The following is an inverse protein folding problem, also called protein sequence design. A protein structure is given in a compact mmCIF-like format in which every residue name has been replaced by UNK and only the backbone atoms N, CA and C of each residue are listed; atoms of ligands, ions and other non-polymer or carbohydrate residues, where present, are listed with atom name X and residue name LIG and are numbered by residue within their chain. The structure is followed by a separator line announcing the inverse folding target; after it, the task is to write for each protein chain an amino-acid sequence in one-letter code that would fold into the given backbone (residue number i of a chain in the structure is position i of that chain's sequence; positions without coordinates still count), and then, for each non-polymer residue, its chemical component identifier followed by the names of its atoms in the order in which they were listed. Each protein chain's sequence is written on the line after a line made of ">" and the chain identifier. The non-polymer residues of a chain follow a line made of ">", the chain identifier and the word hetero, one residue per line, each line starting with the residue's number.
data_IF_522790952765
#
_entry.id   IF_522790952765
#
_cell.length_a   1.000
_cell.length_b   1.000
_cell.length_c   1.000
_cell.angle_alpha   90.00
_cell.angle_beta   90.00
_cell.angle_gamma   90.00
#
_symmetry.space_group_name_H-M   'P 1'
#
loop_
_entity.id
_entity.type
_entity.pdbx_description
1 polymer ?
#
# COMPACT_ATOMS: atom_id res chain seq x y z
N UNK A 1 -0.41 -10.51 26.81
CA UNK A 1 0.23 -10.41 25.44
C UNK A 1 -0.79 -10.25 25.01
N UNK A 2 -1.75 -9.23 24.17
CA UNK A 2 -2.69 -8.97 23.61
C UNK A 2 -2.59 -8.64 22.07
N UNK A 3 -3.31 -9.51 21.13
CA UNK A 3 -3.30 -9.63 19.95
C UNK A 3 -3.82 -8.98 19.36
N UNK A 4 -3.37 -8.17 18.00
CA UNK A 4 -3.62 -7.34 17.33
C UNK A 4 -4.68 -7.82 16.70
N UNK A 5 -5.86 -8.31 17.09
CA UNK A 5 -7.08 -9.11 16.11
C UNK A 5 -7.31 -8.43 14.49
N UNK A 6 -7.45 -9.04 14.10
CA UNK A 6 -6.93 -8.81 12.38
C UNK A 6 -6.11 -7.66 11.42
N UNK A 7 -5.16 -7.26 12.26
CA UNK A 7 -4.08 -6.54 12.18
C UNK A 7 -2.87 -7.49 11.56
N UNK A 8 -2.23 -8.39 12.34
CA UNK A 8 -1.19 -9.11 12.43
C UNK A 8 -1.55 -10.58 13.14
N UNK A 9 -0.57 -11.65 12.99
CA UNK A 9 -0.61 -12.99 13.91
C UNK A 9 0.69 -12.58 14.27
N UNK A 10 1.09 -12.86 15.25
CA UNK A 10 2.52 -13.10 15.94
C UNK A 10 2.74 -14.29 16.07
N UNK A 11 3.71 -15.06 15.96
CA UNK A 11 4.12 -16.61 15.85
C UNK A 11 5.69 -16.07 16.62
N UNK A 12 5.62 -17.04 17.47
CA UNK A 12 6.97 -17.14 18.72
C UNK A 12 8.15 -17.67 18.12
N UNK A 13 9.14 -17.34 18.19
CA UNK A 13 10.54 -18.44 18.07
C UNK A 13 11.11 -18.87 18.63
N UNK A 14 11.35 -18.59 19.64
CA UNK A 14 11.61 -18.94 21.09
C UNK A 14 12.72 -17.57 21.53
N UNK A 15 13.32 -18.00 22.78
CA UNK A 15 14.36 -16.63 23.01
C UNK A 15 13.51 -15.74 23.20
N UNK A 16 12.64 -15.19 23.46
CA UNK A 16 11.70 -14.19 23.51
C UNK A 16 11.59 -13.43 22.49
N UNK A 17 11.74 -13.87 21.12
CA UNK A 17 11.85 -13.36 19.88
C UNK A 17 10.53 -13.95 19.61
N UNK A 18 9.69 -12.57 18.44
CA UNK A 18 8.37 -13.06 17.86
C UNK A 18 8.44 -12.43 16.66
N UNK A 19 7.91 -13.22 15.29
CA UNK A 19 7.56 -12.66 14.33
C UNK A 19 6.28 -12.31 14.44
N UNK A 20 6.04 -10.90 13.63
CA UNK A 20 4.84 -10.47 13.32
C UNK A 20 4.53 -10.64 12.01
N UNK A 21 3.55 -10.91 11.65
CA UNK A 21 2.87 -11.42 10.20
C UNK A 21 1.56 -10.72 10.29
N UNK A 22 1.60 -9.53 8.94
CA UNK A 22 0.60 -8.75 8.57
C UNK A 22 -0.50 -10.06 8.83
N UNK A 23 -2.08 -9.33 8.70
CA UNK A 23 -2.88 -10.10 8.55
C UNK A 23 -3.41 -9.40 7.19
N UNK A 24 -3.88 -9.79 5.87
CA UNK A 24 -4.59 -9.18 4.86
C UNK A 24 -4.25 -7.16 4.76
N UNK A 25 -5.06 -6.47 4.63
CA UNK A 25 -4.52 -5.13 4.05
C UNK A 25 -4.80 -3.94 5.02
N UNK A 26 -5.05 -4.71 6.79
CA UNK A 26 -5.59 -4.16 7.74
C UNK A 26 -3.99 -3.38 8.47
N UNK A 27 -3.69 -2.01 8.93
CA UNK A 27 -3.02 -1.38 9.28
C UNK A 27 -2.99 -1.49 10.59
N UNK A 28 -2.13 -1.11 11.54
CA UNK A 28 -2.44 -0.35 12.77
C UNK A 28 -1.26 -0.82 13.86
N UNK A 29 -1.32 -0.92 15.17
CA UNK A 29 -0.39 -1.03 16.09
C UNK A 29 -0.42 -1.96 16.82
N UNK A 30 0.29 -3.22 16.88
CA UNK A 30 0.56 -4.49 17.67
C UNK A 30 1.48 -3.77 18.90
N UNK A 31 0.58 -3.91 19.92
CA UNK A 31 1.38 -3.62 21.63
C UNK A 31 1.29 -4.77 22.17
N UNK A 32 3.25 -5.57 21.66
CA UNK A 32 3.74 -6.08 23.24
C UNK A 32 3.62 -5.90 24.22
N UNK A 33 2.99 -6.27 25.03
CA UNK A 33 3.30 -6.56 26.31
C UNK A 33 3.92 -7.65 27.45
N UNK A 34 5.20 -6.94 27.86
CA UNK A 34 6.23 -8.02 28.40
C UNK A 34 6.13 -7.69 30.33
N UNK A 35 5.50 -8.84 30.66
CA UNK A 35 5.13 -8.80 32.15
C UNK A 35 6.49 -8.86 32.55
N UNK A 36 7.48 -8.36 33.11
CA UNK A 36 8.37 -8.86 34.07
C UNK A 36 8.59 -9.51 35.49
N UNK A 37 9.13 -10.34 36.00
CA UNK A 37 9.06 -10.74 37.44
C UNK A 37 8.69 -9.92 38.41
N UNK A 38 8.55 -8.50 38.18
CA UNK A 38 8.72 -7.50 39.53
C UNK A 38 6.87 -6.88 39.19
N UNK A 39 6.63 -6.82 37.90
CA UNK A 39 5.14 -7.05 37.60
C UNK A 39 5.42 -5.15 36.83
N UNK A 40 6.30 -4.94 36.09
CA UNK A 40 6.13 -3.75 35.34
C UNK A 40 6.17 -4.43 33.54
N UNK A 41 4.92 -3.86 32.98
CA UNK A 41 4.79 -3.67 32.14
C UNK A 41 5.51 -2.95 30.78
N UNK A 42 6.59 -3.71 30.17
CA UNK A 42 7.08 -2.53 28.74
C UNK A 42 6.47 -2.68 27.78
N UNK A 43 5.73 -1.90 27.36
CA UNK A 43 4.98 -1.54 26.32
C UNK A 43 5.82 -1.20 24.74
N UNK A 44 5.66 -2.46 23.99
CA UNK A 44 6.63 -1.92 22.46
C UNK A 44 5.98 -1.74 21.88
N UNK A 45 5.07 -0.75 21.36
CA UNK A 45 4.07 -0.55 19.65
C UNK A 45 4.97 -1.09 18.57
N UNK A 46 4.45 -1.66 18.19
CA UNK A 46 4.82 -2.68 16.78
C UNK A 46 3.83 -1.87 15.67
N UNK A 47 4.51 -1.07 14.60
CA UNK A 47 3.79 -0.50 13.53
C UNK A 47 3.34 -1.37 12.46
N UNK A 48 2.25 -2.09 12.06
CA UNK A 48 2.33 -2.76 10.94
C UNK A 48 1.38 -1.86 9.84
N UNK A 49 2.19 -1.77 8.45
CA UNK A 49 2.25 -1.07 7.44
C UNK A 49 0.68 -1.07 7.32
N UNK A 50 0.31 0.54 7.36
CA UNK A 50 -0.59 1.63 6.63
C UNK A 50 -0.58 1.08 5.36
N UNK A 51 -1.41 0.01 5.05
CA UNK A 51 -2.43 0.06 3.52
C UNK A 51 -2.57 1.85 2.92
N UNK A 52 -2.77 2.34 2.17
CA UNK A 52 -3.77 3.43 1.71
C UNK A 52 -4.38 2.63 0.05
N UNK A 53 -5.44 3.77 -0.58
CA UNK A 53 -5.85 3.25 -1.82
C UNK A 53 -5.21 4.28 -2.71
N UNK A 54 -4.85 3.60 -4.17
CA UNK A 54 -5.10 4.76 -5.26
C UNK A 54 -6.66 4.60 -5.56
N UNK A 55 -6.86 5.76 -6.56
CA UNK A 55 -8.69 6.22 -6.77
C UNK A 55 -8.14 6.74 -8.00
N UNK A 56 -9.13 6.13 -8.93
CA UNK A 56 -9.39 6.62 -10.23
C UNK A 56 -10.56 5.51 -11.02
N UNK A 57 -10.46 5.48 -12.47
CA UNK A 57 -11.45 4.99 -13.26
C UNK A 57 -11.02 3.34 -12.74
N UNK A 58 -11.50 2.53 -13.02
CA UNK A 58 -11.97 1.17 -12.75
C UNK A 58 -11.56 0.34 -14.08
N UNK A 59 -11.89 1.36 -15.24
CA UNK A 59 -11.89 0.70 -16.35
C UNK A 59 -11.46 2.28 -17.59
N UNK A 60 -10.70 2.06 -18.11
CA UNK A 60 -9.89 2.72 -18.91
C UNK A 60 -9.81 1.95 -20.37
N UNK A 61 -9.53 3.25 -21.62
CA UNK A 61 -9.82 2.64 -22.75
C UNK A 61 -8.22 3.09 -23.42
N UNK A 62 -7.07 2.13 -24.19
CA UNK A 62 -6.12 2.46 -24.77
C UNK A 62 -5.80 4.43 -25.75
N UNK A 63 -4.75 5.05 -25.58
CA UNK A 63 -5.16 5.99 -25.86
C UNK A 63 -5.66 7.51 -25.24
N UNK A 64 -6.45 7.12 -23.95
CA UNK A 64 -6.89 8.48 -23.39
C UNK A 64 -6.40 8.66 -21.81
N UNK A 65 -6.66 9.87 -21.11
CA UNK A 65 -6.02 10.22 -20.69
C UNK A 65 -6.46 10.01 -19.49
N UNK A 66 -5.90 9.47 -17.93
CA UNK A 66 -7.20 9.41 -16.93
C UNK A 66 -6.15 9.85 -15.51
N UNK A 67 -6.73 10.50 -14.41
CA UNK A 67 -6.08 11.19 -13.23
C UNK A 67 -6.51 9.74 -12.16
N UNK A 68 -5.19 9.25 -11.43
CA UNK A 68 -5.37 8.63 -10.27
C UNK A 68 -4.58 9.46 -9.22
N UNK A 69 -5.44 9.32 -8.26
CA UNK A 69 -5.43 9.74 -6.21
C UNK A 69 -5.01 9.25 -5.63
N UNK A 70 -3.79 9.52 -4.84
CA UNK A 70 -3.53 8.76 -3.29
C UNK A 70 -4.26 9.70 -2.50
N UNK A 71 -4.33 9.29 -0.75
CA UNK A 71 -4.97 10.11 0.47
C UNK A 71 -3.53 11.48 0.16
N UNK A 72 -4.32 12.91 0.35
CA UNK A 72 -3.68 13.76 0.70
C UNK A 72 -2.31 13.98 1.53
N UNK A 73 -2.94 13.17 3.06
CA UNK A 73 -2.29 13.22 4.00
C UNK A 73 -0.82 12.40 3.97
N UNK A 74 -0.54 11.71 3.12
CA UNK A 74 0.47 10.74 2.70
C UNK A 74 1.72 11.52 2.27
N UNK A 75 2.76 11.41 3.05
CA UNK A 75 4.34 12.13 2.91
C UNK A 75 4.87 11.34 1.95
N UNK A 76 5.98 11.85 1.01
CA UNK A 76 6.32 11.46 0.00
C UNK A 76 6.00 10.56 -1.46
N UNK A 77 4.89 10.76 -1.63
CA UNK A 77 4.24 9.85 -2.64
C UNK A 77 5.42 9.83 -3.94
N UNK A 78 5.31 8.49 -4.51
CA UNK A 78 6.04 8.22 -5.97
C UNK A 78 5.54 8.06 -6.66
N UNK A 79 4.89 7.85 -7.98
CA UNK A 79 4.48 7.02 -8.84
C UNK A 79 5.43 5.99 -9.96
N UNK A 80 4.49 5.16 -10.04
CA UNK A 80 5.02 4.43 -11.56
C UNK A 80 3.92 3.84 -12.15
N UNK A 81 4.07 3.84 -13.66
CA UNK A 81 3.02 2.94 -13.98
C UNK A 81 3.58 2.11 -15.35
N UNK A 82 2.80 0.89 -15.83
CA UNK A 82 3.06 0.12 -16.45
C UNK A 82 2.08 0.08 -17.79
N UNK A 83 2.38 0.10 -19.05
CA UNK A 83 1.17 0.16 -20.16
C UNK A 83 0.90 1.36 -20.05
N UNK A 84 1.16 2.46 -19.52
CA UNK A 84 0.87 3.95 -19.80
C UNK A 84 2.27 4.84 -19.58
N UNK A 85 2.03 6.46 -20.09
CA UNK A 85 3.33 7.36 -20.09
C UNK A 85 2.73 8.39 -18.81
N UNK A 86 3.58 8.63 -17.86
CA UNK A 86 2.87 9.51 -16.99
C UNK A 86 3.32 10.68 -17.92
N UNK A 87 2.11 12.02 -17.80
CA UNK A 87 2.43 13.22 -18.39
C UNK A 87 2.33 14.11 -17.48
N UNK A 88 1.86 13.76 -15.71
CA UNK A 88 2.38 15.02 -14.92
C UNK A 88 1.98 14.26 -13.76
N UNK A 89 2.78 14.76 -12.51
CA UNK A 89 2.62 13.97 -11.26
C UNK A 89 2.42 15.53 -10.09
N UNK A 90 1.34 15.57 -9.08
CA UNK A 90 1.43 16.22 -8.16
C UNK A 90 2.08 15.46 -6.81
N UNK A 91 1.98 16.12 -5.69
CA UNK A 91 2.24 15.48 -4.36
C UNK A 91 1.47 14.43 -3.95
N UNK A 92 0.07 14.06 -4.76
CA UNK A 92 -0.88 13.17 -4.55
C UNK A 92 -1.94 12.27 -5.62
N UNK A 93 -1.34 13.03 -6.74
CA UNK A 93 -1.59 12.43 -8.06
C UNK A 93 -0.48 12.46 -9.41
N UNK A 94 -0.97 11.29 -10.16
CA UNK A 94 -0.54 11.21 -11.47
C UNK A 94 -1.97 11.21 -12.84
N UNK A 95 -1.25 11.83 -13.57
CA UNK A 95 -2.04 12.06 -15.20
C UNK A 95 -1.01 11.29 -15.83
N UNK A 96 -2.11 10.11 -16.52
CA UNK A 96 -1.52 9.02 -17.00
C UNK A 96 -1.85 9.18 -18.47
N UNK A 97 -1.55 8.85 -19.80
CA UNK A 97 -1.90 8.43 -21.15
C UNK A 97 -2.12 6.95 -21.20
N UNK A 98 -3.10 6.15 -21.25
CA UNK A 98 -2.68 4.97 -21.61
C UNK A 98 -2.29 4.55 -22.60
N UNK A 99 -1.26 3.66 -22.89
CA UNK A 99 -0.53 2.99 -24.48
C UNK A 99 -1.84 2.68 -25.37
N UNK A 100 -1.36 3.07 -26.77
CA UNK A 100 -2.46 2.38 -27.54
C UNK A 100 -2.35 1.07 -27.78
N UNK A 101 -3.01 0.44 -28.41
CA UNK A 101 -3.38 -1.24 -28.84
C UNK A 101 -2.15 -1.11 -29.69
N UNK A 102 -1.42 -2.52 -29.56
CA UNK A 102 -0.17 -2.80 -30.73
C UNK A 102 -0.29 -3.96 -31.05
N UNK A 103 -0.23 -4.45 -32.01
CA UNK A 103 -0.65 -5.19 -32.92
C UNK A 103 -1.81 -6.12 -32.68
N UNK A 104 -2.78 -5.56 -32.37
CA UNK A 104 -4.16 -5.56 -32.14
C UNK A 104 -4.01 -6.16 -30.68
N UNK A 105 -3.38 -6.28 -29.60
CA UNK A 105 -3.21 -6.42 -28.32
C UNK A 105 -3.37 -5.28 -27.82
N UNK A 106 -4.07 -5.32 -26.36
CA UNK A 106 -4.66 -4.68 -25.50
C UNK A 106 -3.10 -4.58 -24.20
N UNK A 107 -2.93 -2.81 -24.05
CA UNK A 107 -1.69 -2.66 -23.06
C UNK A 107 -2.45 -3.08 -21.40
N UNK A 108 -1.11 -4.07 -21.13
CA UNK A 108 -0.89 -4.89 -19.43
C UNK A 108 -0.84 -2.90 -18.62
N UNK A 109 -2.09 -2.55 -18.07
CA UNK A 109 -1.92 -0.61 -17.59
C UNK A 109 -2.19 -1.44 -16.24
N UNK A 110 -1.32 -0.35 -15.36
CA UNK A 110 -1.00 -0.35 -13.76
C UNK A 110 -0.58 0.51 -13.51
N UNK A 111 -1.07 1.06 -11.78
CA UNK A 111 -0.62 2.52 -11.25
C UNK A 111 0.25 1.36 -10.31
N UNK A 112 1.37 2.06 -9.55
CA UNK A 112 1.63 1.67 -8.59
C UNK A 112 2.60 3.36 -7.76
N UNK A 113 1.98 3.10 -6.38
CA UNK A 113 2.22 4.30 -5.78
C UNK A 113 2.82 3.52 -4.34
N UNK A 114 4.17 4.50 -4.08
CA UNK A 114 5.08 4.03 -2.75
C UNK A 114 4.41 5.84 -2.20
N UNK A 115 4.64 5.54 -0.71
CA UNK A 115 4.48 6.16 0.17
C UNK A 115 4.74 6.59 1.53
N UNK A 116 5.38 7.33 2.29
CA UNK A 116 5.19 6.92 3.75
C UNK A 116 3.86 7.66 4.34
N UNK A 117 3.71 5.97 4.97
CA UNK A 117 2.79 6.61 5.68
C UNK A 117 3.01 6.40 7.40
N UNK A 118 1.80 6.58 8.33
CA UNK A 118 2.49 6.86 9.85
C UNK A 118 3.07 4.79 10.14
N UNK A 119 2.68 4.03 9.25
CA UNK A 119 3.53 2.81 9.80
C UNK A 119 5.08 2.89 8.94
N UNK A 120 5.41 3.60 8.21
CA UNK A 120 6.52 3.67 6.94
C UNK A 120 6.14 3.38 5.70
N UNK A 121 7.25 3.35 5.12
CA UNK A 121 7.15 3.08 3.55
C UNK A 121 5.96 1.79 3.47
N UNK A 122 5.39 2.51 2.33
CA UNK A 122 4.39 1.37 1.73
C UNK A 122 3.71 1.35 -0.24
N UNK A 123 3.88 0.39 -0.41
CA UNK A 123 3.50 0.59 -1.97
C UNK A 123 2.07 -0.34 -1.96
N UNK A 124 1.53 0.63 -3.11
CA UNK A 124 -0.06 0.05 -3.43
C UNK A 124 -0.35 -0.24 -5.05
N UNK A 125 -0.75 -1.45 -5.71
CA UNK A 125 -1.03 -1.57 -7.13
C UNK A 125 -2.24 -1.50 -7.34
N UNK A 126 -2.58 -0.49 -8.27
CA UNK A 126 -3.60 -0.65 -9.17
C UNK A 126 -3.87 -0.93 -10.10
N UNK A 127 -4.91 -2.19 -10.57
CA UNK A 127 -5.31 -2.65 -11.85
C UNK A 127 -6.16 -2.18 -12.84
N UNK A 128 -6.40 -1.19 -13.43
CA UNK A 128 -7.47 -0.92 -13.87
C UNK A 128 -7.99 -2.09 -15.16
N UNK A 129 -9.16 -2.60 -15.91
CA UNK A 129 -9.44 -3.07 -17.13
C UNK A 129 -9.02 -1.78 -18.10
N UNK A 130 -8.33 -2.29 -19.24
CA UNK A 130 -8.63 -1.70 -20.19
C UNK A 130 -8.88 -2.54 -21.12
N UNK A 131 -10.12 -1.75 -21.87
CA UNK A 131 -11.26 -2.21 -22.88
C UNK A 131 -11.13 -1.49 -24.32
N UNK A 132 -11.74 -1.93 -25.34
CA UNK A 132 -11.95 -0.88 -25.99
C UNK A 132 -13.10 -0.08 -26.51
#
# INVERSE_FOLDING_TARGET
>A
MENADGIATLTSLGNNQWKVTRTGNYAGFVKLKTKNVKGYSVEKVIDVGAGFNISGRPIVNPGQIYTYTVDASLGNVSFFVGGGTILSTTANTVRVKVLNTQNGALPYFYISATAQTACGLSTVIEYPTVQE
#
